data_IF_516146045335
#
_entry.id   IF_516146045335
#
_cell.length_a   1.000
_cell.length_b   1.000
_cell.length_c   1.000
_cell.angle_alpha   90.00
_cell.angle_beta   90.00
_cell.angle_gamma   90.00
#
_symmetry.space_group_name_H-M   'P 1'
#
loop_
_entity.id
_entity.type
_entity.pdbx_description
1 polymer ?
#
# COMPACT_ATOMS: atom_id res chain seq x y z
N UNK A 1 10.56 -23.77 4.43
CA UNK A 1 10.28 -25.14 5.00
C UNK A 1 9.36 -25.18 6.48
N UNK A 2 7.94 -24.69 6.09
CA UNK A 2 7.44 -24.40 7.30
C UNK A 2 7.29 -23.56 8.31
N UNK A 3 9.14 -23.33 8.81
CA UNK A 3 9.68 -22.58 9.69
C UNK A 3 9.56 -21.14 9.34
N UNK A 4 8.35 -20.45 10.14
CA UNK A 4 8.04 -18.77 10.72
C UNK A 4 9.62 -18.21 10.64
N UNK A 5 10.00 -17.87 9.89
CA UNK A 5 11.26 -17.12 9.57
C UNK A 5 11.31 -15.16 9.74
N UNK A 6 9.87 -14.72 9.89
CA UNK A 6 9.60 -13.29 9.80
C UNK A 6 8.33 -13.45 10.95
N UNK A 7 7.89 -12.61 11.09
CA UNK A 7 7.08 -11.96 12.35
C UNK A 7 7.01 -10.21 12.87
N UNK A 8 6.14 -9.78 12.46
CA UNK A 8 6.20 -8.17 12.71
C UNK A 8 5.00 -8.00 13.23
N UNK A 9 4.90 -7.17 13.88
CA UNK A 9 3.84 -6.28 14.87
C UNK A 9 3.80 -4.96 14.46
N UNK A 10 2.42 -4.54 14.11
CA UNK A 10 2.15 -3.50 13.27
C UNK A 10 1.87 -2.43 14.24
N UNK A 11 1.40 -1.35 13.82
CA UNK A 11 1.00 -0.20 14.60
C UNK A 11 -0.94 0.01 14.20
N UNK A 12 -1.65 -0.53 13.18
CA UNK A 12 -2.55 -0.47 12.48
C UNK A 12 -3.36 -0.63 13.35
N UNK A 13 -4.55 -0.01 13.69
CA UNK A 13 -5.39 -0.11 14.23
C UNK A 13 -6.77 -1.05 13.91
N UNK A 14 -6.94 -1.32 12.85
CA UNK A 14 -8.13 -1.93 12.38
C UNK A 14 -7.55 -3.07 11.52
N UNK A 15 -8.69 -3.92 11.12
CA UNK A 15 -7.81 -5.71 10.37
C UNK A 15 -7.50 -5.32 9.00
N UNK A 16 -5.92 -5.79 9.26
CA UNK A 16 -5.79 -5.94 7.44
C UNK A 16 -6.51 -6.65 6.41
N UNK A 17 -6.67 -5.89 5.88
CA UNK A 17 -7.53 -6.32 4.56
C UNK A 17 -6.54 -6.56 3.00
N UNK A 18 -5.68 -6.09 2.73
CA UNK A 18 -4.54 -6.26 1.46
C UNK A 18 -3.51 -6.45 2.25
N UNK A 19 -2.60 -7.22 1.59
CA UNK A 19 -0.68 -6.85 2.04
C UNK A 19 -0.13 -7.35 0.52
N UNK A 20 0.94 -6.43 0.41
CA UNK A 20 1.58 -6.78 -0.77
C UNK A 20 3.06 -6.78 -0.47
N UNK A 21 3.82 -7.59 -0.58
CA UNK A 21 5.30 -7.80 -0.63
C UNK A 21 6.36 -6.99 -1.77
N UNK A 22 7.43 -6.22 -1.65
CA UNK A 22 8.02 -5.87 -3.50
C UNK A 22 9.80 -5.91 -2.72
N UNK A 23 9.89 -6.68 -3.33
CA UNK A 23 11.95 -6.75 -2.89
C UNK A 23 11.66 -7.32 -1.14
N UNK A 24 12.29 -5.89 -0.38
CA UNK A 24 12.39 -5.96 1.33
C UNK A 24 10.78 -5.30 1.80
N UNK A 25 10.36 -4.67 1.34
CA UNK A 25 9.66 -3.66 1.15
C UNK A 25 8.15 -3.93 1.72
N UNK A 26 7.25 -3.71 2.47
CA UNK A 26 5.93 -4.56 2.74
C UNK A 26 4.87 -3.05 2.63
N UNK A 27 3.74 -3.81 2.08
CA UNK A 27 2.33 -2.66 1.85
C UNK A 27 1.59 -3.25 2.80
N UNK A 28 1.20 -2.71 3.62
CA UNK A 28 -0.31 -2.94 4.33
C UNK A 28 -1.63 -2.16 4.25
N UNK A 29 -2.70 -2.52 3.68
CA UNK A 29 -3.77 -2.14 3.85
C UNK A 29 -4.94 -2.51 5.06
N UNK A 30 -5.66 -1.29 5.46
CA UNK A 30 -6.51 -1.49 6.37
C UNK A 30 -7.30 -0.85 6.91
N UNK A 31 -8.16 -0.87 6.69
CA UNK A 31 -9.81 0.41 6.00
C UNK A 31 -9.82 0.96 5.45
N UNK A 32 -9.03 2.51 5.95
CA UNK A 32 -9.02 3.67 4.82
C UNK A 32 -7.44 3.67 4.91
N UNK A 33 -6.33 3.45 5.40
CA UNK A 33 -4.85 3.73 5.50
C UNK A 33 -4.42 2.71 4.44
N UNK A 34 -3.42 3.13 4.22
CA UNK A 34 -2.05 2.01 3.26
C UNK A 34 -0.69 2.61 4.17
N UNK A 35 0.02 1.47 4.75
CA UNK A 35 0.85 1.81 5.38
C UNK A 35 2.11 0.54 4.77
N UNK A 36 3.09 1.63 4.38
CA UNK A 36 4.44 1.77 3.81
C UNK A 36 5.67 1.20 4.84
N UNK A 37 6.23 0.19 4.69
CA UNK A 37 7.10 -0.38 5.83
C UNK A 37 8.48 -0.66 4.89
N UNK A 38 9.86 -0.33 5.59
CA UNK A 38 11.00 -0.71 4.98
C UNK A 38 11.68 -1.50 5.63
N UNK A 39 12.60 -2.72 5.96
CA UNK A 39 13.23 -3.21 7.07
C UNK A 39 12.14 -2.98 7.95
N UNK A 40 11.40 -3.66 8.00
CA UNK A 40 10.17 -3.47 9.12
C UNK A 40 9.86 -2.34 9.92
N UNK A 41 10.62 -0.80 9.49
CA UNK A 41 10.38 0.05 10.27
C UNK A 41 9.07 1.19 9.30
N UNK A 42 8.17 1.39 9.83
CA UNK A 42 7.03 1.96 8.91
C UNK A 42 7.35 3.28 8.42
N UNK A 43 7.70 3.68 7.13
CA UNK A 43 7.73 4.50 6.39
C UNK A 43 7.04 5.93 6.51
N UNK A 44 5.68 5.16 6.10
CA UNK A 44 4.67 6.76 5.95
C UNK A 44 3.48 5.95 5.72
N UNK A 45 2.40 6.17 5.87
CA UNK A 45 0.82 5.83 6.19
C UNK A 45 0.32 6.68 5.63
N UNK A 46 -0.70 6.34 4.42
CA UNK A 46 -1.65 7.32 3.84
C UNK A 46 -2.71 7.28 3.91
N UNK A 47 -3.74 8.21 4.06
CA UNK A 47 -5.02 8.09 4.54
C UNK A 47 -5.94 8.29 3.19
N UNK A 48 -6.25 7.22 2.59
CA UNK A 48 -7.31 7.30 1.61
C UNK A 48 -8.98 8.05 2.08
N UNK A 49 -9.36 8.49 1.37
CA UNK A 49 -10.89 9.37 1.01
C UNK A 49 -11.83 8.38 1.07
N UNK A 50 -12.00 6.82 0.95
CA UNK A 50 -12.72 6.18 1.45
C UNK A 50 -11.69 4.24 1.78
N UNK A 51 -12.54 3.26 1.92
CA UNK A 51 -11.94 2.05 2.07
C UNK A 51 -11.07 1.89 0.51
N UNK A 52 -9.69 1.09 1.03
CA UNK A 52 -8.83 0.69 0.63
C UNK A 52 -9.20 -0.88 -0.19
N UNK A 53 -9.30 -1.37 -1.36
CA UNK A 53 -9.80 -2.44 -1.55
C UNK A 53 -8.38 -3.34 -1.56
N UNK A 54 -7.68 -2.57 -2.81
CA UNK A 54 -6.25 -3.33 -3.10
C UNK A 54 -5.45 -2.30 -2.87
N UNK A 55 -3.69 -3.10 -3.04
CA UNK A 55 -2.61 -2.45 -2.92
C UNK A 55 -1.59 -3.09 -4.10
N UNK A 56 -1.04 -2.43 -5.19
CA UNK A 56 0.15 -3.10 -5.75
C UNK A 56 1.35 -2.49 -5.40
N UNK A 57 2.84 -2.34 -5.20
CA UNK A 57 3.59 -1.89 -5.45
C UNK A 57 4.34 -2.24 -6.75
N UNK A 58 4.74 -0.64 -7.33
CA UNK A 58 5.60 -1.51 -8.92
C UNK A 58 7.04 -0.60 -8.47
N UNK A 59 8.02 -0.48 -9.35
CA UNK A 59 8.83 -0.02 -9.47
C UNK A 59 9.06 1.24 -10.60
N UNK A 60 9.83 2.48 -10.73
CA UNK A 60 9.22 2.87 -11.68
C UNK A 60 10.88 2.83 -13.04
N UNK A 61 10.52 3.04 -13.90
CA UNK A 61 11.55 3.34 -15.34
C UNK A 61 12.84 3.71 -14.39
N UNK A 62 14.11 3.68 -14.42
CA UNK A 62 15.05 4.43 -14.34
C UNK A 62 15.38 5.19 -12.78
N UNK A 63 14.49 5.05 -11.81
CA UNK A 63 14.81 5.49 -11.02
C UNK A 63 15.16 5.08 -9.07
N UNK A 64 14.64 3.61 -9.17
CA UNK A 64 14.32 2.82 -8.60
C UNK A 64 13.12 2.79 -7.17
N UNK A 65 12.19 3.93 -7.42
CA UNK A 65 11.61 4.62 -6.54
C UNK A 65 10.36 3.58 -6.91
N UNK A 66 9.63 3.59 -5.29
CA UNK A 66 8.20 2.13 -5.46
C UNK A 66 7.65 3.51 -5.16
N UNK A 67 6.56 3.08 -6.18
CA UNK A 67 5.38 3.68 -6.22
C UNK A 67 4.27 2.78 -5.89
N UNK A 68 2.77 2.77 -5.18
CA UNK A 68 1.93 2.14 -4.64
C UNK A 68 0.96 2.43 -5.78
N UNK A 69 0.35 1.43 -6.39
CA UNK A 69 -0.92 2.17 -6.97
C UNK A 69 -2.22 1.22 -6.41
N UNK A 70 -3.39 2.30 -5.78
CA UNK A 70 -4.24 1.56 -4.91
C UNK A 70 -5.54 1.49 -5.37
N UNK A 71 -6.12 1.00 -4.91
CA UNK A 71 -7.72 0.65 -5.42
C UNK A 71 -8.78 1.03 -4.55
N UNK A 72 -9.43 2.19 -4.85
CA UNK A 72 -10.27 2.63 -3.32
C UNK A 72 -12.07 2.36 -4.01
N UNK A 73 -12.62 1.56 -3.01
CA UNK A 73 -13.90 1.67 -3.13
C UNK A 73 -14.98 2.91 -4.00
N UNK A 74 -14.63 3.80 -3.84
CA UNK A 74 -15.57 4.87 -4.49
C UNK A 74 -15.10 5.11 -5.96
N UNK A 75 -14.74 4.04 -6.69
CA UNK A 75 -14.26 3.65 -7.93
C UNK A 75 -13.21 4.60 -8.36
N UNK A 76 -12.10 4.66 -7.50
CA UNK A 76 -10.88 5.49 -7.75
C UNK A 76 -9.69 4.74 -7.74
N UNK A 77 -8.98 5.21 -8.44
CA UNK A 77 -7.19 4.68 -8.08
C UNK A 77 -6.40 5.45 -8.11
N UNK A 78 -5.70 5.63 -6.94
CA UNK A 78 -4.58 6.38 -6.70
C UNK A 78 -2.94 5.78 -6.99
N UNK A 79 -2.27 6.27 -7.16
CA UNK A 79 -0.76 6.34 -6.93
C UNK A 79 -0.03 7.24 -6.23
N UNK A 80 0.37 6.43 -5.28
CA UNK A 80 0.89 7.21 -3.87
C UNK A 80 2.86 7.14 -4.28
N UNK A 81 3.58 7.80 -3.92
CA UNK A 81 5.06 7.99 -3.76
C UNK A 81 5.39 8.79 -3.08
N UNK A 82 5.96 8.08 -2.08
CA UNK A 82 6.95 8.73 -1.19
C UNK A 82 5.92 9.41 0.03
N UNK A 83 4.67 8.72 0.48
CA UNK A 83 3.50 8.98 1.01
C UNK A 83 2.74 10.11 0.62
N UNK A 84 3.13 10.77 -0.74
CA UNK A 84 1.60 11.82 -1.26
C UNK A 84 1.16 10.96 -2.19
N UNK A 85 0.21 11.83 -2.34
CA UNK A 85 -0.50 11.26 -3.60
C UNK A 85 0.14 11.86 -4.68
N UNK A 86 0.74 10.84 -5.86
CA UNK A 86 1.37 11.42 -6.97
C UNK A 86 0.05 11.50 -8.06
N UNK A 87 -1.18 10.89 -8.26
CA UNK A 87 -2.15 10.63 -9.20
C UNK A 87 -3.34 10.01 -8.29
N UNK A 88 -4.21 10.98 -9.17
CA UNK A 88 -5.62 9.79 -9.15
C UNK A 88 -6.12 10.07 -10.47
N UNK A 89 -6.99 8.65 -10.87
CA UNK A 89 -8.25 8.70 -11.40
C UNK A 89 -8.83 8.04 -10.77
N UNK A 90 -10.60 8.19 -11.90
CA UNK A 90 -11.65 7.83 -11.60
C UNK A 90 -11.83 6.48 -12.82
N UNK A 91 -12.47 5.03 -11.73
CA UNK A 91 -12.63 3.91 -12.80
C UNK A 91 -14.35 4.19 -13.10
N UNK A 92 -14.41 4.34 -14.46
CA UNK A 92 -16.03 4.30 -15.15
C UNK A 92 -15.95 2.86 -14.65
N UNK A 93 -17.67 3.16 -14.28
CA UNK A 93 -18.44 1.57 -14.11
C UNK A 93 -18.93 1.13 -15.90
N UNK A 94 -18.57 -0.08 -16.26
CA UNK A 94 -18.68 -0.47 -17.32
C UNK A 94 -20.19 -0.30 -17.90
#
# INVERSE_FOLDING_TARGET
>A
KGKVFLSIETSVAETITSMCVFGSDLVLCSGRTVTFYRELQEVYCYLCDDRVLDAVAFATPNNNRVRLLVLIANKEAVIIENGSLYKRTYIAAG
#
